data_IF_903800087184
#
_entry.id   IF_903800087184
#
_cell.length_a   1.000
_cell.length_b   1.000
_cell.length_c   1.000
_cell.angle_alpha   90.00
_cell.angle_beta   90.00
_cell.angle_gamma   90.00
#
_symmetry.space_group_name_H-M   'P 1'
#
loop_
_entity.id
_entity.type
_entity.pdbx_description
1 polymer ?
#
# COMPACT_ATOMS: atom_id res chain seq x y z
N UNK A 1 -11.22 22.31 -10.23
CA UNK A 1 -10.64 22.48 -11.36
C UNK A 1 -9.86 21.70 -11.96
N UNK A 2 -9.50 20.11 -11.89
CA UNK A 2 -8.43 19.94 -12.25
C UNK A 2 -9.14 18.00 -11.87
N UNK A 3 -10.11 17.76 -12.87
CA UNK A 3 -10.56 16.50 -12.96
C UNK A 3 -9.54 15.47 -13.25
N UNK A 4 -9.01 15.57 -14.27
CA UNK A 4 -8.00 14.42 -15.03
C UNK A 4 -6.78 13.92 -13.75
N UNK A 5 -6.15 14.96 -13.16
CA UNK A 5 -5.34 14.86 -12.28
C UNK A 5 -6.04 14.47 -11.09
N UNK A 6 -7.36 14.25 -10.02
CA UNK A 6 -7.83 14.04 -9.16
C UNK A 6 -8.62 12.30 -9.72
N UNK A 7 -8.85 12.15 -11.03
CA UNK A 7 -8.90 10.68 -11.25
C UNK A 7 -7.96 10.14 -11.46
N UNK A 8 -6.41 10.60 -11.95
CA UNK A 8 -5.40 9.49 -12.08
C UNK A 8 -4.93 9.53 -10.31
N UNK A 9 -5.18 10.36 -9.44
CA UNK A 9 -4.82 10.46 -8.32
C UNK A 9 -5.33 9.29 -7.25
N UNK A 10 -7.00 8.95 -7.75
CA UNK A 10 -8.13 8.06 -7.23
C UNK A 10 -7.27 6.63 -7.90
N UNK A 11 -6.65 6.36 -9.25
CA UNK A 11 -6.42 5.04 -9.50
C UNK A 11 -4.74 5.00 -9.17
N UNK A 12 -4.02 5.94 -8.86
CA UNK A 12 -3.17 5.31 -8.17
C UNK A 12 -3.20 5.18 -6.56
N UNK A 13 -4.21 5.92 -6.23
CA UNK A 13 -4.44 4.99 -4.55
C UNK A 13 -5.16 3.75 -4.70
N UNK A 14 -5.96 3.64 -4.85
CA UNK A 14 -6.37 2.22 -5.74
C UNK A 14 -5.76 0.82 -6.28
N UNK A 15 -4.56 1.25 -7.11
CA UNK A 15 -3.60 0.36 -7.33
C UNK A 15 -2.86 0.20 -6.02
N UNK A 16 -2.23 1.24 -5.67
CA UNK A 16 -1.28 1.02 -3.96
C UNK A 16 -2.34 0.14 -2.92
N UNK A 17 -3.11 0.58 -2.84
CA UNK A 17 -4.09 -0.17 -1.83
C UNK A 17 -4.33 -1.76 -2.00
N UNK A 18 -4.46 -2.29 -3.46
CA UNK A 18 -4.31 -3.49 -3.79
C UNK A 18 -2.75 -4.37 -3.87
N UNK A 19 -1.62 -3.21 -3.90
CA UNK A 19 -0.16 -3.82 -4.02
C UNK A 19 0.14 -4.32 -2.61
N UNK A 20 -0.48 -3.00 -1.85
CA UNK A 20 0.04 -3.14 -0.36
C UNK A 20 -0.71 -4.20 0.39
N UNK A 21 -1.55 -4.89 0.10
CA UNK A 21 -2.59 -5.92 0.15
C UNK A 21 -2.32 -7.53 -0.55
N UNK A 22 -1.29 -7.41 -1.34
CA UNK A 22 -0.73 -8.65 -2.11
C UNK A 22 0.23 -9.27 -1.36
N UNK A 23 0.14 -10.45 -1.50
CA UNK A 23 1.03 -11.50 -1.32
C UNK A 23 1.68 -12.11 -3.02
N UNK A 24 2.89 -12.07 -3.27
CA UNK A 24 3.96 -12.14 -4.62
C UNK A 24 3.51 -13.64 -4.68
N UNK A 25 4.48 -14.14 -5.91
CA UNK A 25 4.56 -15.48 -6.12
C UNK A 25 5.23 -16.21 -5.13
N UNK A 26 6.35 -15.43 -4.83
CA UNK A 26 7.70 -16.10 -4.34
C UNK A 26 7.15 -16.29 -2.87
N UNK A 27 6.51 -15.20 -2.12
CA UNK A 27 5.89 -15.43 -0.48
C UNK A 27 4.80 -16.76 -0.62
N UNK A 28 4.24 -16.24 -1.55
CA UNK A 28 2.93 -17.37 -1.68
C UNK A 28 3.87 -19.25 -1.80
N UNK A 29 4.64 -19.14 -2.50
CA UNK A 29 5.81 -20.63 -2.68
C UNK A 29 5.81 -21.17 -1.11
N UNK A 30 6.82 -19.79 -0.56
CA UNK A 30 7.39 -20.25 0.89
C UNK A 30 6.12 -20.73 1.66
N UNK A 31 5.05 -19.97 1.66
CA UNK A 31 4.30 -20.25 2.63
C UNK A 31 3.29 -21.79 1.92
N UNK A 32 3.31 -22.39 1.23
CA UNK A 32 3.43 -23.68 0.46
C UNK A 32 4.05 -24.43 1.09
N UNK A 33 5.55 -24.39 0.88
CA UNK A 33 6.81 -24.78 1.56
C UNK A 33 6.62 -25.33 2.88
N UNK A 34 6.99 -24.53 3.42
CA UNK A 34 6.61 -24.31 5.20
C UNK A 34 5.22 -25.50 5.58
N UNK A 35 3.98 -24.97 4.60
CA UNK A 35 2.64 -26.01 5.01
C UNK A 35 3.12 -27.64 4.49
N UNK A 36 4.01 -27.86 3.79
CA UNK A 36 4.42 -29.18 3.49
C UNK A 36 4.76 -29.53 4.52
N UNK A 37 6.11 -28.91 4.71
CA UNK A 37 7.36 -29.30 5.55
C UNK A 37 6.43 -29.30 6.85
N UNK A 38 5.68 -28.43 7.61
CA UNK A 38 5.02 -28.62 8.69
C UNK A 38 4.05 -29.44 8.85
N UNK A 39 3.48 -30.37 7.94
CA UNK A 39 2.42 -31.81 8.11
C UNK A 39 3.39 -33.01 8.12
N UNK A 40 5.03 -32.44 8.32
CA UNK A 40 5.90 -33.57 8.11
C UNK A 40 6.13 -34.11 9.61
N UNK A 41 6.30 -32.65 10.91
CA UNK A 41 6.14 -32.73 11.97
C UNK A 41 5.64 -33.02 13.38
N UNK A 42 4.04 -32.78 12.77
CA UNK A 42 2.93 -33.04 13.31
C UNK A 42 2.53 -34.14 13.91
N UNK A 43 3.20 -35.67 13.11
CA UNK A 43 2.95 -36.78 13.96
C UNK A 43 3.29 -37.97 15.32
N UNK A 44 3.38 -36.90 16.36
CA UNK A 44 3.74 -36.90 17.50
C UNK A 44 3.36 -35.93 18.97
N UNK A 45 1.81 -35.70 18.77
CA UNK A 45 1.94 -34.38 19.93
C UNK A 45 0.38 -34.53 20.31
N UNK A 46 0.03 -34.94 21.27
CA UNK A 46 -1.78 -34.89 21.94
C UNK A 46 -2.24 -33.81 22.27
N UNK A 47 -3.82 -34.19 20.92
CA UNK A 47 -4.69 -32.92 21.15
C UNK A 47 -4.67 -31.96 22.20
N UNK A 48 -4.15 -31.16 21.91
CA UNK A 48 -4.29 -29.67 22.71
C UNK A 48 -5.92 -29.09 22.63
N UNK A 49 -6.66 -28.80 22.70
CA UNK A 49 -8.02 -27.95 22.73
C UNK A 49 -7.62 -26.53 21.94
N UNK A 50 -8.02 -26.53 20.30
CA UNK A 50 -8.06 -25.79 19.76
C UNK A 50 -8.61 -24.77 20.63
N UNK A 51 -8.64 -23.21 21.23
CA UNK A 51 -9.14 -22.39 21.63
C UNK A 51 -10.41 -21.59 21.00
N UNK A 52 -11.37 -21.43 20.90
CA UNK A 52 -12.06 -20.74 19.93
C UNK A 52 -11.96 -19.02 20.42
N UNK A 53 -11.07 -18.59 18.85
CA UNK A 53 -10.65 -17.41 18.84
C UNK A 53 -11.04 -16.97 17.25
N UNK A 54 -11.97 -16.93 17.03
CA UNK A 54 -12.34 -16.40 15.52
C UNK A 54 -11.48 -15.82 14.81
N UNK A 55 -10.27 -14.61 15.00
CA UNK A 55 -9.38 -13.76 15.25
C UNK A 55 -7.91 -14.48 14.54
N UNK A 56 -7.68 -15.63 14.62
CA UNK A 56 -6.23 -15.87 14.34
C UNK A 56 -5.06 -16.26 13.20
N UNK A 57 -6.10 -16.50 11.98
CA UNK A 57 -5.19 -16.75 10.65
C UNK A 57 -4.84 -15.89 9.86
N UNK A 58 -6.24 -15.17 9.62
CA UNK A 58 -6.35 -13.95 8.30
C UNK A 58 -5.07 -12.63 8.71
N UNK A 59 -4.88 -12.70 10.25
CA UNK A 59 -4.08 -11.86 10.83
C UNK A 59 -2.78 -11.75 10.60
N UNK A 60 -2.56 -13.18 10.91
CA UNK A 60 -0.96 -13.63 10.92
C UNK A 60 -0.69 -13.48 9.14
N UNK A 61 -1.01 -13.72 8.09
CA UNK A 61 -0.81 -13.44 6.49
C UNK A 61 -1.07 -11.98 6.51
N UNK A 62 -1.49 -11.23 7.11
CA UNK A 62 -1.62 -9.77 7.15
C UNK A 62 -0.29 -8.89 7.70
N UNK A 63 0.08 -9.98 8.40
CA UNK A 63 1.37 -9.66 9.09
C UNK A 63 2.66 -10.00 7.62
N UNK A 64 2.34 -10.51 6.81
CA UNK A 64 3.44 -10.62 5.74
C UNK A 64 3.18 -10.25 4.15
N UNK A 65 2.12 -9.21 4.46
CA UNK A 65 2.29 -8.01 3.65
C UNK A 65 3.65 -7.01 2.82
N UNK A 66 4.98 -7.42 2.39
CA UNK A 66 5.94 -6.74 2.39
C UNK A 66 6.05 -6.10 0.93
N UNK A 67 4.82 -6.29 0.40
CA UNK A 67 4.97 -5.77 -1.14
C UNK A 67 4.90 -3.89 -1.11
N UNK A 68 5.90 -3.44 -1.63
CA UNK A 68 6.15 -1.71 -1.55
C UNK A 68 5.51 -1.90 -2.65
N UNK A 69 5.09 -0.26 -3.12
CA UNK A 69 5.11 0.27 -4.48
C UNK A 69 6.44 0.44 -5.16
N UNK A 70 6.50 0.09 -6.67
CA UNK A 70 7.43 0.20 -6.88
C UNK A 70 7.69 0.30 -8.32
N UNK A 71 7.81 1.71 -8.79
CA UNK A 71 7.69 1.65 -10.43
C UNK A 71 9.01 2.51 -11.11
N UNK A 72 9.29 2.61 -12.12
CA UNK A 72 10.62 2.85 -13.07
C UNK A 72 10.12 4.20 -13.69
N UNK A 73 10.93 5.20 -13.66
CA UNK A 73 10.82 6.77 -14.25
C UNK A 73 11.10 6.60 -15.89
N UNK A 74 11.09 7.33 -16.31
CA UNK A 74 10.87 7.57 -18.07
C UNK A 74 12.70 7.54 -18.40
N UNK A 75 13.18 7.55 -17.13
CA UNK A 75 14.95 7.73 -17.34
C UNK A 75 15.54 6.06 -16.80
N UNK A 76 14.46 5.15 -16.92
CA UNK A 76 14.77 3.88 -16.20
C UNK A 76 15.31 4.16 -14.76
N UNK A 77 15.37 4.55 -13.86
CA UNK A 77 15.66 5.13 -12.56
C UNK A 77 14.56 4.14 -11.76
N UNK A 78 15.39 2.72 -10.97
CA UNK A 78 13.91 2.15 -10.19
C UNK A 78 13.63 3.20 -8.54
N UNK A 79 12.60 3.94 -8.27
CA UNK A 79 12.13 4.40 -7.04
C UNK A 79 10.98 3.15 -6.43
N UNK A 80 11.59 2.93 -5.27
CA UNK A 80 10.76 2.05 -4.15
C UNK A 80 10.24 3.44 -2.95
N UNK A 81 9.04 2.70 -2.60
CA UNK A 81 8.84 3.56 -2.02
C UNK A 81 9.48 2.91 -0.22
N UNK A 82 10.14 3.80 0.82
CA UNK A 82 10.66 2.90 1.80
C UNK A 82 9.70 3.14 3.16
N UNK A 83 8.44 2.80 3.05
CA UNK A 83 7.25 3.09 4.04
C UNK A 83 6.92 1.94 4.21
N UNK A 84 7.81 1.70 5.37
CA UNK A 84 7.46 0.04 6.25
C UNK A 84 7.14 0.55 7.60
N UNK A 85 6.98 -0.38 8.76
CA UNK A 85 6.50 -0.34 9.93
C UNK A 85 7.86 -0.24 10.44
N UNK A 86 8.01 0.75 11.61
CA UNK A 86 8.84 1.14 12.22
C UNK A 86 9.09 0.03 13.54
N UNK A 87 9.91 -0.09 14.03
CA UNK A 87 10.33 -1.30 15.34
C UNK A 87 10.60 -0.62 16.05
N UNK A 88 10.47 0.01 17.50
CA UNK A 88 11.09 0.14 18.45
C UNK A 88 12.00 -0.31 19.35
N UNK A 89 12.93 -0.77 19.14
CA UNK A 89 13.95 -0.97 19.97
C UNK A 89 14.24 -0.53 21.72
N UNK A 90 14.04 -1.01 23.17
CA UNK A 90 15.15 -0.19 23.85
C UNK A 90 16.27 -1.04 24.54
N UNK A 91 17.16 -0.45 23.78
CA UNK A 91 18.75 -0.47 24.10
C UNK A 91 19.33 -0.19 25.36
N UNK A 92 19.17 -1.13 26.51
CA UNK A 92 19.63 -0.48 27.73
C UNK A 92 21.51 -0.31 27.56
N UNK A 93 21.44 0.69 27.58
CA UNK A 93 23.21 1.48 27.63
C UNK A 93 23.54 1.35 29.64
N UNK A 94 24.88 2.04 29.55
CA UNK A 94 24.97 2.44 30.80
C UNK A 94 24.54 3.30 31.39
N UNK A 95 23.92 4.20 30.47
CA UNK A 95 24.02 6.08 31.15
C UNK A 95 22.53 5.99 31.12
N UNK A 96 21.71 5.00 30.08
CA UNK A 96 20.26 5.28 30.11
C UNK A 96 20.03 4.17 29.15
N UNK A 97 18.50 4.06 29.12
CA UNK A 97 17.66 3.21 27.89
C UNK A 97 17.49 4.21 26.78
N UNK A 98 17.75 3.80 25.62
CA UNK A 98 17.56 4.76 24.21
C UNK A 98 16.53 3.23 23.68
N UNK A 99 15.28 4.31 23.15
CA UNK A 99 14.67 4.00 22.08
C UNK A 99 15.04 4.25 20.87
N UNK A 100 15.48 2.60 20.57
CA UNK A 100 16.26 3.06 18.83
C UNK A 100 15.05 2.32 17.63
N UNK A 101 14.74 3.24 16.73
CA UNK A 101 13.70 3.16 15.82
C UNK A 101 14.37 2.69 14.71
N UNK A 102 14.19 0.73 14.68
CA UNK A 102 14.63 0.45 13.32
C UNK A 102 13.90 0.02 12.59
N UNK A 103 14.30 0.19 11.40
CA UNK A 103 13.55 -0.20 9.83
C UNK A 103 14.11 -1.13 9.22
N UNK A 104 13.80 -2.47 8.82
CA UNK A 104 14.44 -3.54 8.33
C UNK A 104 13.57 -3.49 7.01
N UNK A 105 14.77 -4.00 5.53
CA UNK A 105 13.85 -4.06 4.80
C UNK A 105 12.68 -5.25 4.98
N UNK A 106 12.80 -6.02 5.51
CA UNK A 106 11.87 -7.34 5.75
C UNK A 106 10.62 -6.92 6.24
N UNK A 107 10.38 -5.79 7.47
CA UNK A 107 9.29 -5.60 7.71
C UNK A 107 8.24 -5.15 7.07
N UNK A 108 7.11 -5.35 7.49
CA UNK A 108 5.63 -5.46 6.76
C UNK A 108 5.56 -3.47 6.34
N UNK A 109 4.83 -3.85 5.44
CA UNK A 109 4.51 -2.46 4.63
C UNK A 109 4.01 -1.32 5.54
N UNK A 110 3.78 0.16 5.88
CA UNK A 110 2.89 1.03 5.98
C UNK A 110 2.08 1.68 5.11
N UNK A 111 1.04 0.56 5.12
CA UNK A 111 -0.36 0.42 4.19
C UNK A 111 -0.93 2.23 3.67
N UNK A 112 -0.58 3.09 4.73
CA UNK A 112 -0.97 4.37 4.64
C UNK A 112 -0.23 5.51 4.41
N UNK A 113 0.87 5.20 5.05
CA UNK A 113 2.49 6.13 4.24
C UNK A 113 2.76 5.85 2.73
N UNK A 114 2.60 4.34 2.40
CA UNK A 114 2.59 4.03 1.24
C UNK A 114 1.57 4.80 -0.13
N UNK A 115 0.23 4.81 0.25
CA UNK A 115 -0.54 4.92 -0.04
C UNK A 115 -0.71 6.62 -0.28
N UNK A 116 -0.21 7.24 0.81
CA UNK A 116 -0.67 9.02 0.82
C UNK A 116 0.90 9.40 0.23
N UNK A 117 1.95 9.10 0.12
CA UNK A 117 2.80 9.07 -0.36
C UNK A 117 3.14 8.68 -1.87
N UNK A 118 2.49 7.75 -2.81
CA UNK A 118 2.25 7.15 -3.80
C UNK A 118 2.10 8.85 -4.62
N UNK A 119 0.99 9.25 -4.81
CA UNK A 119 0.87 10.38 -6.06
C UNK A 119 1.94 11.15 -5.92
N UNK A 120 2.25 11.97 -4.60
CA UNK A 120 3.33 13.40 -4.29
C UNK A 120 4.55 12.76 -5.05
N UNK A 121 5.22 11.03 -4.48
CA UNK A 121 6.67 10.88 -5.02
C UNK A 121 6.23 10.42 -6.69
N UNK A 122 5.33 9.99 -7.17
CA UNK A 122 5.63 9.81 -8.32
C UNK A 122 5.57 10.73 -9.19
N UNK A 123 4.90 12.01 -9.05
CA UNK A 123 4.92 13.74 -9.86
C UNK A 123 6.24 14.17 -9.56
N UNK A 124 6.83 14.02 -8.17
CA UNK A 124 8.54 14.12 -8.12
C UNK A 124 9.65 13.61 -8.50
N UNK A 125 9.26 12.07 -9.41
CA UNK A 125 9.96 11.27 -10.05
C UNK A 125 9.81 11.65 -11.54
N UNK A 126 8.60 12.11 -12.15
CA UNK A 126 8.44 13.07 -12.98
C UNK A 126 9.61 14.15 -13.39
N UNK A 127 9.21 14.98 -12.04
CA UNK A 127 9.90 16.45 -11.85
C UNK A 127 11.66 16.04 -11.95
N UNK A 128 12.02 15.71 -11.42
CA UNK A 128 13.23 14.81 -11.48
C UNK A 128 13.69 14.43 -12.56
N UNK A 129 12.82 13.42 -13.19
CA UNK A 129 13.37 13.10 -14.74
C UNK A 129 13.62 14.20 -15.66
N UNK A 130 12.27 15.30 -15.44
CA UNK A 130 12.83 16.54 -16.26
C UNK A 130 13.68 17.55 -16.20
N UNK A 131 14.12 17.44 -14.74
CA UNK A 131 14.76 18.34 -14.36
C UNK A 131 16.52 17.70 -14.97
N UNK A 132 16.52 16.63 -14.91
CA UNK A 132 17.94 15.83 -15.22
C UNK A 132 18.09 15.68 -16.65
N UNK A 133 16.39 15.64 -17.78
CA UNK A 133 16.80 15.26 -18.53
C UNK A 133 17.17 17.10 -19.59
N UNK A 134 16.49 18.37 -18.96
CA UNK A 134 16.79 19.91 -19.02
C UNK A 134 17.88 19.97 -19.03
N UNK A 135 18.97 19.25 -17.73
CA UNK A 135 20.59 19.33 -17.75
C UNK A 135 21.27 18.86 -18.58
N UNK A 136 20.68 17.84 -19.21
CA UNK A 136 21.63 16.40 -19.81
C UNK A 136 21.65 17.49 -21.57
N UNK A 137 20.32 18.24 -22.22
CA UNK A 137 20.27 18.79 -22.95
C UNK A 137 21.04 20.17 -23.08
N UNK A 138 20.77 20.83 -22.35
CA UNK A 138 21.64 22.25 -21.78
C UNK A 138 23.33 21.61 -21.93
N UNK A 139 23.16 20.89 -21.40
CA UNK A 139 25.09 20.61 -21.41
C UNK A 139 24.92 20.62 -22.61
N UNK A 140 24.74 19.51 -23.59
CA UNK A 140 24.83 19.30 -25.04
C UNK A 140 24.98 20.91 -25.73
N UNK A 141 24.29 21.71 -25.65
CA UNK A 141 24.20 23.29 -26.22
C UNK A 141 25.32 23.83 -25.64
N UNK A 142 26.22 23.61 -24.55
CA UNK A 142 27.01 24.32 -23.90
C UNK A 142 26.32 25.49 -22.97
N UNK A 143 25.89 24.89 -22.16
CA UNK A 143 25.22 26.30 -21.12
C UNK A 143 25.36 25.36 -19.61
N UNK A 144 25.76 26.42 -18.89
CA UNK A 144 25.74 26.28 -17.67
C UNK A 144 24.17 26.00 -16.72
N UNK A 145 24.32 24.90 -16.44
CA UNK A 145 23.20 25.05 -15.77
C UNK A 145 23.39 24.51 -14.19
N UNK A 146 22.45 24.86 -13.29
CA UNK A 146 22.23 24.47 -11.91
C UNK A 146 20.58 24.40 -11.49
N UNK A 147 20.23 23.88 -10.65
CA UNK A 147 18.72 23.67 -10.49
C UNK A 147 18.60 23.44 -8.48
N UNK A 148 17.54 24.17 -8.29
CA UNK A 148 17.23 24.15 -6.73
C UNK A 148 15.62 22.88 -7.14
N UNK A 149 15.50 21.93 -7.37
CA UNK A 149 14.09 21.11 -7.16
C UNK A 149 13.64 21.75 -8.86
N UNK A 150 12.68 22.75 -8.44
CA UNK A 150 11.19 23.52 -9.56
C UNK A 150 12.42 24.57 -10.06
N UNK A 151 13.09 25.08 -10.02
CA UNK A 151 13.90 25.96 -10.20
C UNK A 151 14.90 26.31 -11.06
N UNK A 152 15.01 26.39 -12.01
CA UNK A 152 16.15 26.27 -12.93
C UNK A 152 16.78 27.19 -13.10
N UNK A 153 18.72 27.80 -12.99
CA UNK A 153 19.08 28.59 -13.35
C UNK A 153 20.46 28.54 -14.40
N UNK A 154 20.75 29.80 -15.16
CA UNK A 154 21.69 29.90 -15.60
C UNK A 154 22.20 31.24 -16.40
N UNK A 155 23.28 31.41 -16.90
CA UNK A 155 23.46 32.55 -17.37
C UNK A 155 22.43 33.62 -18.12
N UNK A 156 22.54 35.08 -17.83
CA UNK A 156 21.22 35.94 -18.31
C UNK A 156 21.00 35.73 -19.86
N UNK A 157 22.12 35.53 -20.96
CA UNK A 157 22.45 35.23 -21.91
C UNK A 157 21.20 34.31 -22.36
N UNK A 158 21.65 33.07 -21.60
CA UNK A 158 21.10 31.91 -22.23
C UNK A 158 19.68 31.15 -21.97
N UNK A 159 19.17 32.46 -20.97
CA UNK A 159 17.98 32.14 -20.44
C UNK A 159 16.79 31.72 -21.13
N UNK A 160 17.11 32.50 -22.79
CA UNK A 160 15.61 32.37 -23.59
C UNK A 160 16.32 30.55 -24.18
N UNK A 161 17.14 30.11 -24.19
CA UNK A 161 17.64 29.02 -25.13
C UNK A 161 17.30 27.85 -23.69
N UNK A 162 17.68 28.23 -22.70
CA UNK A 162 17.35 27.24 -21.59
C UNK A 162 15.71 26.96 -21.56
N UNK A 163 15.06 27.84 -21.45
CA UNK A 163 13.59 28.01 -21.56
C UNK A 163 13.05 27.01 -22.88
N UNK A 164 13.80 27.29 -23.88
CA UNK A 164 13.46 25.90 -25.21
C UNK A 164 13.37 24.56 -24.92
N UNK A 165 14.75 24.58 -24.18
CA UNK A 165 15.20 23.14 -23.83
C UNK A 165 14.18 22.48 -23.07
N UNK A 166 13.79 23.14 -21.97
CA UNK A 166 12.88 23.17 -20.87
C UNK A 166 11.27 22.60 -21.18
N UNK A 167 11.23 23.57 -22.12
CA UNK A 167 9.96 23.18 -23.20
C UNK A 167 9.78 21.81 -24.35
N UNK A 168 10.71 21.56 -24.58
CA UNK A 168 10.72 20.07 -26.01
C UNK A 168 11.58 18.83 -24.64
N UNK A 169 12.05 18.88 -23.41
CA UNK A 169 12.11 18.16 -22.23
C UNK A 169 11.02 17.97 -22.03
N UNK A 170 10.02 18.62 -21.09
CA UNK A 170 8.91 18.59 -21.13
C UNK A 170 7.85 17.82 -22.02
N UNK A 171 8.19 18.27 -23.09
CA UNK A 171 6.96 17.58 -24.46
C UNK A 171 7.59 16.29 -24.30
N UNK A 172 8.97 15.80 -24.83
CA UNK A 172 9.43 14.06 -24.35
C UNK A 172 9.19 13.50 -23.82
N UNK A 173 9.08 14.27 -22.53
CA UNK A 173 8.80 13.46 -21.34
C UNK A 173 7.38 12.24 -21.81
N UNK A 174 6.24 13.80 -22.04
CA UNK A 174 4.86 13.85 -22.12
C UNK A 174 4.38 12.68 -23.18
N UNK A 175 4.94 13.19 -24.18
CA UNK A 175 4.42 12.78 -25.44
C UNK A 175 4.24 11.07 -25.69
N UNK A 176 5.04 10.53 -24.55
CA UNK A 176 4.91 9.17 -24.43
C UNK A 176 3.53 9.25 -22.97
N UNK A 177 2.98 7.65 -23.36
CA UNK A 177 1.61 7.46 -22.15
C UNK A 177 2.50 6.75 -21.01
N UNK A 178 2.81 7.97 -19.80
CA UNK A 178 3.63 7.79 -18.61
C UNK A 178 2.45 6.38 -17.70
N UNK A 179 1.12 7.36 -17.82
CA UNK A 179 0.24 6.53 -17.00
C UNK A 179 -0.04 4.95 -17.47
N UNK A 180 0.02 5.04 -18.77
CA UNK A 180 -0.46 3.16 -19.47
C UNK A 180 1.26 2.60 -19.35
N UNK A 181 2.58 3.08 -19.44
CA UNK A 181 3.31 2.66 -19.04
C UNK A 181 3.49 1.49 -17.49
N UNK A 182 2.92 2.69 -16.65
CA UNK A 182 3.03 2.81 -15.21
C UNK A 182 2.26 1.20 -15.09
N UNK A 183 1.17 1.67 -15.66
CA UNK A 183 -0.23 -0.09 -15.76
C UNK A 183 0.47 -0.92 -16.08
N UNK A 184 1.52 -1.30 -17.23
CA UNK A 184 1.47 -2.18 -17.98
C UNK A 184 3.04 -3.08 -16.62
N UNK A 185 3.76 -1.95 -16.48
CA UNK A 185 4.73 -2.30 -15.20
C UNK A 185 3.74 -3.21 -14.30
N UNK A 186 2.99 -2.44 -13.43
CA UNK A 186 2.53 -3.07 -12.31
C UNK A 186 1.64 -4.88 -12.98
N UNK A 187 0.85 -4.79 -14.07
CA UNK A 187 0.38 -6.33 -14.30
C UNK A 187 1.77 -6.73 -14.53
N UNK A 188 3.10 -6.46 -15.26
CA UNK A 188 3.79 -7.54 -15.76
C UNK A 188 4.29 -8.00 -14.12
N UNK A 189 4.85 -6.97 -13.34
CA UNK A 189 5.85 -7.25 -12.22
C UNK A 189 4.68 -7.87 -10.94
N UNK A 190 3.34 -7.81 -10.91
CA UNK A 190 2.36 -8.02 -10.17
C UNK A 190 1.69 -9.50 -10.23
N UNK A 191 1.83 -10.00 -11.83
CA UNK A 191 1.46 -10.85 -12.22
C UNK A 191 1.60 -12.43 -11.32
N UNK A 192 0.57 -13.21 -11.21
CA UNK A 192 0.53 -14.01 -10.11
C UNK A 192 0.49 -14.14 -8.74
N UNK A 193 0.12 -12.64 -8.17
CA UNK A 193 0.34 -12.19 -7.06
C UNK A 193 -1.64 -12.50 -6.42
N UNK A 194 -1.56 -12.68 -4.85
CA UNK A 194 -3.04 -12.79 -4.76
C UNK A 194 -3.37 -11.55 -3.80
N UNK A 195 -4.63 -10.66 -3.87
CA UNK A 195 -4.31 -9.73 -2.69
C UNK A 195 -5.61 -9.96 -1.96
N UNK A 196 -5.58 -9.22 -0.90
CA UNK A 196 -6.77 -9.84 0.37
C UNK A 196 -7.64 -8.63 -0.14
N UNK A 197 -9.10 -9.02 -0.15
CA UNK A 197 -10.00 -7.91 -0.34
C UNK A 197 -10.88 -8.70 0.74
N UNK A 198 -11.97 -6.99 0.77
CA UNK A 198 -13.00 -7.27 2.11
C UNK A 198 -14.26 -6.43 1.47
N UNK A 199 -15.13 -7.61 1.88
CA UNK A 199 -16.28 -7.81 0.53
C UNK A 199 -17.39 -7.09 2.02
N UNK A 200 -18.46 -6.29 1.62
CA UNK A 200 -19.29 -6.00 1.98
C UNK A 200 -20.34 -7.61 2.54
N UNK A 201 -20.59 -7.66 4.16
CA UNK A 201 -21.01 -8.28 4.17
C UNK A 201 -22.53 -8.55 3.97
N UNK A 202 -22.98 -7.70 3.32
CA UNK A 202 -24.62 -7.52 3.18
C UNK A 202 -24.66 -8.05 1.77
N UNK A 203 -23.58 -8.26 1.33
CA UNK A 203 -23.72 -8.30 -0.27
C UNK A 203 -23.96 -10.06 -0.63
N UNK A 204 -24.78 -10.17 -1.78
CA UNK A 204 -24.96 -12.12 -2.04
C UNK A 204 -23.98 -12.42 -2.25
N UNK A 205 -22.79 -11.84 -2.98
CA UNK A 205 -21.50 -12.77 -2.79
C UNK A 205 -21.16 -12.97 -1.84
N UNK A 206 -20.58 -11.86 -0.73
CA UNK A 206 -20.60 -12.40 0.77
C UNK A 206 -21.40 -13.39 1.59
N UNK A 207 -22.81 -13.80 1.29
CA UNK A 207 -23.42 -15.05 1.36
C UNK A 207 -23.02 -16.26 1.00
N UNK A 208 -23.02 -16.19 -0.33
CA UNK A 208 -22.52 -17.23 -0.97
C UNK A 208 -20.82 -17.61 -0.42
N UNK A 209 -20.30 -17.06 -0.13
CA UNK A 209 -18.68 -17.32 0.36
C UNK A 209 -18.92 -18.29 1.73
N UNK A 210 -19.29 -17.14 2.81
CA UNK A 210 -19.63 -17.47 3.92
C UNK A 210 -20.66 -19.07 3.88
N UNK A 211 -21.36 -19.15 2.86
CA UNK A 211 -21.66 -20.45 2.70
C UNK A 211 -21.01 -21.97 2.42
N UNK A 212 -19.85 -21.35 1.19
CA UNK A 212 -18.91 -22.46 0.76
C UNK A 212 -17.71 -22.68 1.90
N UNK A 213 -17.67 -21.48 2.96
CA UNK A 213 -16.75 -21.67 4.18
C UNK A 213 -17.80 -22.17 5.04
N UNK A 214 -18.90 -22.54 5.08
CA UNK A 214 -19.47 -23.51 6.21
C UNK A 214 -19.63 -24.88 5.16
N UNK A 215 -19.35 -24.81 4.42
CA UNK A 215 -19.35 -26.30 3.63
C UNK A 215 -17.91 -27.22 3.82
N UNK A 216 -16.54 -25.72 3.73
CA UNK A 216 -15.51 -26.58 2.94
C UNK A 216 -14.61 -26.94 4.20
N UNK A 217 -15.11 -25.99 5.44
CA UNK A 217 -14.07 -26.00 6.79
C UNK A 217 -12.73 -25.73 6.85
N UNK A 218 -12.32 -25.25 5.32
CA UNK A 218 -11.26 -24.82 5.48
C UNK A 218 -10.61 -24.29 6.54
N UNK A 219 -9.15 -24.27 6.47
CA UNK A 219 -8.40 -22.85 7.26
C UNK A 219 -8.01 -22.00 6.28
N UNK A 220 -8.11 -20.51 6.69
CA UNK A 220 -7.82 -19.16 5.62
C UNK A 220 -6.19 -19.80 5.23
N UNK A 221 -4.99 -20.20 6.00
CA UNK A 221 -3.88 -20.58 5.02
C UNK A 221 -4.50 -21.86 3.60
N UNK A 222 -4.94 -22.60 4.58
CA UNK A 222 -5.49 -23.54 3.09
C UNK A 222 -6.49 -23.15 2.12
N UNK A 223 -7.22 -21.97 2.22
CA UNK A 223 -7.47 -21.65 1.12
C UNK A 223 -7.00 -20.63 0.38
N UNK A 224 -5.68 -19.88 0.75
CA UNK A 224 -4.86 -18.97 0.02
C UNK A 224 -4.29 -19.91 -0.88
N UNK A 225 -3.57 -21.45 -0.13
CA UNK A 225 -2.95 -22.07 -1.20
C UNK A 225 -3.49 -22.75 -2.06
N UNK A 226 -5.01 -22.87 -1.96
CA UNK A 226 -6.16 -23.71 -2.82
C UNK A 226 -6.63 -22.53 -3.92
N UNK A 227 -6.30 -21.27 -3.67
CA UNK A 227 -6.47 -20.16 -4.37
C UNK A 227 -5.07 -20.04 -5.25
N UNK A 228 -3.74 -20.19 -4.84
CA UNK A 228 -2.99 -19.56 -5.43
C UNK A 228 -2.48 -20.77 -6.51
N UNK A 229 -2.51 -22.47 -6.33
CA UNK A 229 -3.30 -23.64 -6.86
C UNK A 229 -4.08 -23.66 -8.42
N UNK A 230 -5.11 -22.47 -8.17
CA UNK A 230 -5.91 -22.25 -9.11
C UNK A 230 -5.33 -21.45 -10.01
N UNK A 231 -4.89 -20.39 -9.30
CA UNK A 231 -4.13 -18.90 -10.34
C UNK A 231 -2.88 -19.45 -10.93
N UNK A 232 -2.34 -20.46 -10.42
CA UNK A 232 -1.02 -21.10 -10.99
C UNK A 232 -1.23 -21.54 -12.43
N UNK A 233 -2.56 -22.68 -12.16
CA UNK A 233 -2.92 -23.39 -13.23
C UNK A 233 -3.87 -22.31 -14.84
N UNK A 234 -4.54 -21.53 -13.90
CA UNK A 234 -4.73 -20.26 -14.93
C UNK A 234 -3.64 -19.98 -15.67
N UNK A 235 -2.53 -19.62 -15.30
CA UNK A 235 -1.23 -18.88 -15.53
C UNK A 235 -0.53 -19.53 -16.80
N UNK A 236 -0.36 -21.36 -16.95
CA UNK A 236 -0.15 -22.17 -17.43
C UNK A 236 -0.60 -21.95 -18.93
N UNK A 237 -1.93 -21.90 -19.19
CA UNK A 237 -2.36 -21.85 -20.05
C UNK A 237 -2.56 -23.17 -21.24
N UNK A 238 -2.40 -23.92 -20.20
CA UNK A 238 -2.33 -25.53 -20.97
C UNK A 238 -3.98 -25.85 -20.87
N UNK A 239 -4.60 -26.34 -21.50
CA UNK A 239 -6.38 -26.30 -21.69
C UNK A 239 -6.41 -27.25 -20.63
N UNK A 240 -5.77 -28.46 -19.98
CA UNK A 240 -5.77 -29.08 -19.15
C UNK A 240 -5.99 -29.00 -18.41
N UNK A 241 -4.94 -27.65 -17.80
CA UNK A 241 -4.64 -26.94 -16.24
C UNK A 241 -5.89 -26.25 -16.18
N UNK A 242 -6.40 -25.48 -17.35
CA UNK A 242 -7.58 -24.55 -17.56
C UNK A 242 -8.61 -25.34 -16.54
N UNK A 243 -9.21 -26.51 -17.20
CA UNK A 243 -9.88 -27.28 -17.18
C UNK A 243 -10.15 -27.59 -15.68
N UNK A 244 -9.02 -28.04 -15.19
CA UNK A 244 -8.84 -28.42 -13.66
C UNK A 244 -8.76 -27.14 -12.65
N UNK A 245 -8.61 -25.78 -13.24
CA UNK A 245 -8.31 -24.42 -12.32
C UNK A 245 -10.07 -23.96 -12.19
N UNK A 246 -10.82 -24.84 -13.27
CA UNK A 246 -12.65 -24.38 -13.31
C UNK A 246 -13.12 -25.32 -12.51
N UNK A 247 -12.75 -26.89 -12.18
CA UNK A 247 -13.25 -27.81 -11.03
C UNK A 247 -12.96 -27.14 -9.49
N UNK A 248 -11.95 -26.44 -9.92
CA UNK A 248 -11.38 -25.75 -8.29
C UNK A 248 -11.85 -24.78 -7.93
N UNK A 249 -12.86 -25.03 -6.81
CA UNK A 249 -14.36 -24.26 -6.11
C UNK A 249 -13.44 -23.24 -5.28
N UNK A 250 -13.12 -22.05 -5.39
CA UNK A 250 -12.51 -21.48 -4.11
C UNK A 250 -13.51 -20.03 -3.85
N UNK A 251 -13.34 -19.29 -3.06
CA UNK A 251 -14.57 -17.99 -2.84
C UNK A 251 -14.00 -17.12 -3.49
N UNK A 252 -12.90 -16.90 -4.57
CA UNK A 252 -12.24 -16.28 -5.64
C UNK A 252 -13.36 -16.21 -7.01
N UNK A 253 -13.17 -17.89 -6.76
CA UNK A 253 -14.18 -18.36 -8.21
C UNK A 253 -15.80 -17.64 -8.14
N UNK A 254 -15.80 -18.02 -6.98
CA UNK A 254 -18.02 -17.53 -6.48
C UNK A 254 -17.71 -15.86 -6.62
N UNK A 255 -16.38 -15.44 -6.76
CA UNK A 255 -16.60 -13.72 -6.96
C UNK A 255 -16.23 -13.12 -8.23
N UNK A 256 -16.14 -14.08 -8.96
CA UNK A 256 -16.09 -14.13 -10.67
C UNK A 256 -16.90 -14.53 -11.10
N UNK A 257 -17.61 -15.72 -10.84
CA UNK A 257 -18.70 -16.20 -11.00
C UNK A 257 -20.01 -15.13 -11.12
N UNK A 258 -20.37 -14.57 -10.12
CA UNK A 258 -21.39 -13.31 -9.80
C UNK A 258 -20.99 -12.06 -10.43
N UNK A 259 -19.97 -12.10 -11.06
CA UNK A 259 -19.27 -10.69 -12.16
C UNK A 259 -19.16 -9.77 -11.06
N UNK A 260 -18.44 -9.86 -9.99
CA UNK A 260 -18.26 -9.12 -8.62
C UNK A 260 -17.97 -7.71 -8.88
N UNK A 261 -18.43 -6.73 -9.71
CA UNK A 261 -17.98 -5.26 -9.62
C UNK A 261 -17.94 -3.71 -8.13
N UNK A 262 -18.25 -5.09 -6.84
CA UNK A 262 -18.72 -4.67 -5.83
C UNK A 262 -17.40 -3.96 -5.35
N UNK A 263 -17.31 -2.67 -4.88
CA UNK A 263 -16.00 -2.32 -4.89
C UNK A 263 -15.76 -2.43 -3.28
N UNK A 264 -14.50 -2.99 -3.01
CA UNK A 264 -13.69 -3.19 -1.99
C UNK A 264 -13.84 -2.39 -0.55
N UNK A 265 -14.14 -2.52 -0.03
CA UNK A 265 -14.48 -1.67 1.63
C UNK A 265 -13.36 -1.27 1.96
N UNK A 266 -12.25 -1.91 1.91
CA UNK A 266 -10.73 -1.77 2.74
C UNK A 266 -10.04 -1.05 1.68
N UNK A 267 -10.56 -0.89 0.48
CA UNK A 267 -9.59 -0.17 -0.81
C UNK A 267 -9.99 1.64 -0.49
N UNK A 268 -11.40 1.33 -0.45
CA UNK A 268 -12.71 2.72 -0.90
C UNK A 268 -12.38 3.49 0.85
N UNK A 269 -12.37 3.02 1.78
CA UNK A 269 -11.96 3.59 2.99
C UNK A 269 -10.01 4.51 2.66
N UNK A 270 -9.16 4.04 2.40
CA UNK A 270 -8.06 3.86 2.10
C UNK A 270 -8.16 5.32 1.32
N UNK A 271 -8.62 4.79 -0.24
CA UNK A 271 -9.25 5.99 -0.81
C UNK A 271 -9.82 7.34 -0.81
N UNK A 272 -10.71 7.45 0.13
CA UNK A 272 -10.90 8.69 1.55
C UNK A 272 -10.28 8.91 2.08
N UNK A 273 -9.22 8.81 2.55
CA UNK A 273 -7.87 8.91 3.59
C UNK A 273 -6.75 9.64 2.92
N UNK A 274 -6.97 9.15 1.81
CA UNK A 274 -5.75 10.04 0.95
C UNK A 274 -6.55 11.27 0.05
N UNK A 275 -8.05 11.36 0.06
CA UNK A 275 -8.73 12.67 -0.89
C UNK A 275 -8.31 13.72 0.21
N UNK A 276 -8.87 13.40 1.46
CA UNK A 276 -8.59 14.77 2.93
C UNK A 276 -7.90 14.57 3.83
N UNK A 277 -6.67 14.24 3.61
CA UNK A 277 -5.80 13.75 4.78
C UNK A 277 -6.09 13.58 6.07
N UNK A 278 -7.44 12.95 6.46
CA UNK A 278 -7.86 12.93 7.42
C UNK A 278 -7.19 11.92 7.84
N UNK A 279 -7.06 11.28 9.24
CA UNK A 279 -6.59 10.42 10.07
C UNK A 279 -7.38 10.13 10.84
N UNK A 280 -7.83 8.35 10.18
CA UNK A 280 -9.02 7.76 10.92
C UNK A 280 -8.50 7.28 12.42
N UNK A 281 -9.74 7.99 13.51
CA UNK A 281 -8.64 7.14 14.88
C UNK A 281 -8.64 6.12 15.29
N UNK A 282 -9.35 5.17 14.02
CA UNK A 282 -8.80 3.82 14.33
C UNK A 282 -7.67 3.65 13.94
N UNK A 283 -7.06 4.07 12.91
CA UNK A 283 -5.64 4.28 12.20
C UNK A 283 -4.69 5.08 13.16
N UNK A 284 -5.00 6.04 14.15
CA UNK A 284 -4.27 6.35 14.64
C UNK A 284 -4.34 5.56 15.80
N UNK A 285 -4.94 5.19 16.70
CA UNK A 285 -5.09 4.01 17.57
C UNK A 285 -4.18 2.69 16.99
N UNK A 286 -4.40 2.43 15.99
CA UNK A 286 -3.34 1.08 15.91
C UNK A 286 -1.84 1.41 15.66
N UNK A 287 -1.49 2.58 15.12
CA UNK A 287 -0.33 3.17 15.16
C UNK A 287 0.51 3.15 16.42
N UNK A 288 -0.32 4.00 17.64
CA UNK A 288 -0.29 4.36 18.56
C UNK A 288 -0.20 3.31 19.62
N UNK A 289 -0.68 1.89 19.69
CA UNK A 289 -0.80 0.65 19.89
C UNK A 289 0.49 -0.44 20.00
N UNK A 290 0.20 -0.22 18.61
CA UNK A 290 1.20 -0.84 18.19
C UNK A 290 3.07 -0.81 18.35
N UNK A 291 3.17 0.43 18.36
CA UNK A 291 4.64 1.27 19.08
C UNK A 291 4.33 1.04 20.65
N UNK A 292 3.18 1.40 21.55
CA UNK A 292 2.79 0.14 22.95
C UNK A 292 3.40 -1.06 23.17
N UNK A 293 2.85 -1.95 22.48
CA UNK A 293 2.90 -3.02 22.40
C UNK A 293 4.48 -4.03 21.86
N UNK A 294 5.19 -3.13 21.00
CA UNK A 294 6.59 -3.55 20.81
C UNK A 294 7.36 -2.84 21.91
N UNK A 295 6.78 -2.29 23.02
CA UNK A 295 7.66 -1.93 24.50
C UNK A 295 7.42 -2.63 25.22
N UNK A 296 6.13 -3.28 24.95
CA UNK A 296 5.52 -4.22 26.13
C UNK A 296 6.03 -5.94 26.02
N UNK A 297 6.19 -6.12 24.96
CA UNK A 297 6.70 -7.62 24.77
C UNK A 297 7.75 -8.35 25.68
N UNK A 298 8.95 -7.47 25.42
CA UNK A 298 10.27 -7.40 26.30
C UNK A 298 10.54 -7.31 27.71
N UNK A 299 9.40 -7.06 27.97
CA UNK A 299 9.51 -6.53 29.91
C UNK A 299 8.52 -7.11 30.75
N UNK A 300 9.36 -8.63 30.66
CA UNK A 300 8.45 -9.68 31.79
C UNK A 300 9.13 -9.88 33.04
N UNK A 301 10.14 -9.14 33.54
CA UNK A 301 10.39 -8.95 35.08
C UNK A 301 9.44 -8.18 35.48
N UNK A 302 8.54 -8.74 37.05
CA UNK A 302 7.92 -8.21 38.17
C UNK A 302 8.28 -7.00 38.61
N UNK A 303 9.40 -6.69 38.90
CA UNK A 303 10.02 -5.26 39.55
C UNK A 303 9.69 -3.91 38.58
N UNK A 304 9.54 -4.17 37.19
CA UNK A 304 8.81 -3.56 36.08
C UNK A 304 7.43 -2.28 35.91
N UNK A 305 6.50 -2.99 36.95
CA UNK A 305 5.38 -2.88 36.97
C UNK A 305 5.13 -1.30 37.16
N UNK A 306 6.42 -1.13 38.33
CA UNK A 306 6.13 0.54 39.14
C UNK A 306 6.53 1.46 38.56
N UNK A 307 7.79 0.96 37.67
CA UNK A 307 8.29 2.32 36.85
C UNK A 307 7.75 2.72 35.02
N UNK A 308 7.28 1.49 34.96
CA UNK A 308 6.34 1.79 33.42
C UNK A 308 5.39 2.69 34.31
N UNK A 309 4.52 2.51 35.46
CA UNK A 309 3.41 3.06 35.85
C UNK A 309 4.10 4.69 35.62
N UNK A 310 5.73 5.07 36.14
CA UNK A 310 5.48 6.07 36.41
C UNK A 310 5.99 6.83 34.92
N UNK A 311 6.47 5.74 34.07
CA UNK A 311 7.12 6.21 32.59
C UNK A 311 5.78 6.58 31.89
N UNK A 312 4.34 5.61 32.22
CA UNK A 312 3.23 6.15 31.59
C UNK A 312 2.55 7.83 32.09
N UNK A 313 3.01 7.38 33.19
CA UNK A 313 2.34 9.24 33.84
C UNK A 313 3.37 10.35 33.18
N UNK A 314 4.25 10.16 33.16
CA UNK A 314 5.14 10.99 32.31
C UNK A 314 5.16 11.35 31.01
N UNK A 315 4.82 10.49 30.19
CA UNK A 315 4.57 10.22 28.85
C UNK A 315 3.17 10.10 28.07
N UNK A 316 2.38 10.74 29.43
CA UNK A 316 0.99 11.35 29.35
C UNK A 316 1.23 12.72 29.53
N UNK A 317 1.83 13.14 30.32
CA UNK A 317 2.34 14.74 30.32
C UNK A 317 3.24 15.65 29.34
N UNK A 318 3.71 14.42 28.59
CA UNK A 318 4.39 14.80 27.08
C UNK A 318 3.50 15.29 26.65
N UNK A 319 1.85 14.60 26.31
CA UNK A 319 1.33 15.35 25.30
C UNK A 319 0.78 16.35 25.21
N UNK A 320 1.66 16.73 23.91
CA UNK A 320 1.16 17.94 23.49
C UNK A 320 1.47 19.30 24.32
N UNK A 321 1.99 20.46 23.10
CA UNK A 321 2.05 21.48 23.76
C UNK A 321 0.20 22.43 24.04
N UNK A 322 0.37 23.49 25.29
CA UNK A 322 -1.22 23.74 25.26
C UNK A 322 -1.92 24.15 24.76
N UNK A 323 -1.20 24.72 23.27
CA UNK A 323 -2.07 25.44 22.19
C UNK A 323 -2.33 23.74 21.22
N UNK A 324 -2.20 23.02 21.25
CA UNK A 324 -2.59 21.43 20.64
C UNK A 324 -4.14 21.20 21.00
N UNK A 325 -3.87 21.15 22.18
CA UNK A 325 -5.00 20.52 23.53
C UNK A 325 -6.05 21.54 23.51
N UNK A 326 -6.10 22.90 23.25
CA UNK A 326 -6.78 23.47 23.19
C UNK A 326 -7.62 23.40 21.62
N UNK A 327 -7.40 23.35 20.54
CA UNK A 327 -7.51 22.71 19.44
C UNK A 327 -8.50 21.91 19.45
N UNK A 328 -8.18 21.33 19.89
CA UNK A 328 -9.19 19.63 20.38
C UNK A 328 -9.90 19.74 21.21
N UNK A 329 -10.40 20.50 22.31
CA UNK A 329 -11.44 20.94 22.96
C UNK A 329 -12.79 21.59 22.87
N UNK A 330 -12.79 22.55 21.64
CA UNK A 330 -13.83 23.10 21.02
C UNK A 330 -14.50 22.21 20.08
N UNK A 331 -14.80 20.90 19.96
CA UNK A 331 -15.69 20.41 19.38
C UNK A 331 -17.00 20.20 20.33
N UNK A 332 -17.85 20.60 20.08
CA UNK A 332 -19.17 20.31 20.99
C UNK A 332 -19.88 18.51 21.10
N UNK A 333 -19.80 18.71 22.09
CA UNK A 333 -19.84 16.98 22.46
C UNK A 333 -22.08 16.48 22.36
N UNK A 334 -21.75 16.12 21.04
CA UNK A 334 -23.23 15.67 20.21
C UNK A 334 -22.78 14.25 20.46
N UNK A 335 -23.83 13.97 21.96
CA UNK A 335 -24.03 12.07 22.01
C UNK A 335 -24.52 11.86 20.56
N UNK A 336 -23.81 11.30 19.87
CA UNK A 336 -24.39 10.24 18.49
C UNK A 336 -25.12 9.39 19.25
N UNK A 337 -26.01 9.36 19.00
CA UNK A 337 -27.56 7.87 18.68
C UNK A 337 -26.81 6.83 18.40
N UNK A 338 -27.03 5.62 19.30
CA UNK A 338 -26.88 4.40 18.79
C UNK A 338 -26.45 3.84 17.55
N UNK A 339 -24.82 4.07 17.34
CA UNK A 339 -24.28 3.22 16.03
C UNK A 339 -24.96 1.72 16.11
N UNK A 340 -25.65 1.79 14.57
CA UNK A 340 -26.05 0.44 14.39
C UNK A 340 -24.84 -0.45 14.57
N UNK A 341 -24.76 -1.66 14.64
CA UNK A 341 -23.41 -2.33 14.92
C UNK A 341 -23.34 -2.69 13.02
N UNK A 342 -22.29 -2.19 12.71
CA UNK A 342 -21.48 -2.42 11.45
C UNK A 342 -21.18 -3.75 11.30
N UNK A 343 -21.36 -4.53 10.63
CA UNK A 343 -21.45 -6.16 10.18
C UNK A 343 -19.93 -5.86 9.81
N UNK A 344 -19.35 -6.85 9.98
CA UNK A 344 -17.71 -7.01 9.64
C UNK A 344 -17.69 -7.55 8.31
N UNK A 345 -16.62 -6.87 7.63
CA UNK A 345 -16.35 -7.36 6.19
C UNK A 345 -15.68 -8.66 6.31
N UNK A 346 -16.32 -9.28 4.86
CA UNK A 346 -15.44 -10.59 4.31
C UNK A 346 -14.25 -10.79 3.71
N UNK A 347 -13.05 -10.91 4.50
CA UNK A 347 -12.30 -11.16 3.66
C UNK A 347 -12.18 -12.33 2.48
N UNK A 348 -11.60 -12.08 1.34
CA UNK A 348 -11.69 -12.88 0.31
C UNK A 348 -9.85 -12.70 -0.64
N UNK A 349 -9.56 -13.57 -0.72
CA UNK A 349 -8.26 -13.89 -1.23
C UNK A 349 -8.79 -13.98 -3.19
N UNK A 350 -8.14 -12.82 -4.19
CA UNK A 350 -8.39 -12.60 -5.19
C UNK A 350 -7.19 -12.04 -5.97
N UNK A 351 -6.90 -12.95 -7.42
CA UNK A 351 -5.98 -12.67 -8.63
C UNK A 351 -5.74 -10.80 -8.43
N UNK A 352 -4.39 -10.28 -8.24
CA UNK A 352 -4.32 -8.94 -8.00
C UNK A 352 -4.71 -8.86 -9.83
N UNK A 353 -5.29 -7.71 -9.97
CA UNK A 353 -5.70 -6.82 -11.17
C UNK A 353 -5.51 -5.67 -11.19
N UNK A 354 -5.05 -5.30 -12.12
CA UNK A 354 -4.73 -3.44 -12.18
C UNK A 354 -6.21 -3.14 -13.01
N UNK A 355 -6.87 -1.81 -12.25
CA UNK A 355 -8.23 -1.08 -13.00
C UNK A 355 -8.35 -0.69 -14.01
N UNK A 356 -8.68 -0.49 -14.67
CA UNK A 356 -8.50 0.56 -16.01
C UNK A 356 -8.28 1.96 -16.06
N UNK A 357 -7.35 2.30 -16.61
CA UNK A 357 -7.01 3.70 -16.76
C UNK A 357 -7.94 5.11 -17.10
N UNK A 358 -7.94 5.49 -15.75
CA UNK A 358 -8.92 6.94 -16.43
C UNK A 358 -8.62 7.44 -17.57
N UNK A 359 -9.86 7.73 -18.40
CA UNK A 359 -9.34 8.43 -19.85
C UNK A 359 -9.03 9.55 -19.68
N UNK A 360 -7.73 9.81 -21.20
CA UNK A 360 -7.20 10.19 -20.92
C UNK A 360 -7.91 11.66 -22.03
N UNK A 361 -7.61 13.03 -21.51
CA UNK A 361 -8.50 14.09 -22.34
C UNK A 361 -7.35 14.73 -23.60
N UNK A 362 -7.86 15.41 -24.56
CA UNK A 362 -7.43 15.81 -25.89
C UNK A 362 -6.52 16.86 -26.28
N UNK A 363 -5.90 16.59 -24.32
CA UNK A 363 -4.82 17.86 -24.74
C UNK A 363 -3.57 17.42 -24.93
N UNK A 364 -3.20 18.22 -26.37
CA UNK A 364 -1.87 17.93 -26.59
C UNK A 364 -0.78 19.01 -26.36
N UNK A 365 -0.09 18.37 -25.93
CA UNK A 365 1.31 18.67 -25.27
C UNK A 365 2.45 19.45 -25.70
N UNK A 366 2.14 19.11 -26.80
CA UNK A 366 2.90 20.07 -27.83
C UNK A 366 3.27 21.15 -28.13
N UNK A 367 1.82 22.03 -27.82
CA UNK A 367 1.40 23.48 -27.29
C UNK A 367 2.21 23.79 -26.94
N UNK A 368 2.55 23.53 -25.82
CA UNK A 368 3.51 23.89 -25.05
C UNK A 368 4.70 24.75 -25.46
N UNK A 369 5.27 24.33 -26.55
CA UNK A 369 6.15 24.80 -27.55
C UNK A 369 6.22 25.97 -27.54
N UNK A 370 5.04 26.81 -27.95
CA UNK A 370 4.26 28.46 -28.06
C UNK A 370 4.04 29.06 -26.96
N UNK A 371 4.21 28.25 -25.53
CA UNK A 371 3.78 29.04 -24.11
C UNK A 371 5.53 29.66 -24.00
N UNK A 372 4.88 31.20 -23.30
CA UNK A 372 6.82 31.98 -22.88
C UNK A 372 6.05 32.28 -21.47
N UNK A 373 5.16 31.24 -21.14
CA UNK A 373 4.94 31.57 -19.78
C UNK A 373 4.88 30.22 -18.68
N UNK A 374 5.39 28.69 -19.85
CA UNK A 374 5.32 28.10 -18.77
C UNK A 374 6.57 27.55 -17.75
N UNK A 375 7.33 27.98 -18.51
CA UNK A 375 8.68 28.55 -17.40
C UNK A 375 8.95 29.81 -17.43
N UNK A 376 9.09 30.76 -16.34
CA UNK A 376 9.25 32.26 -16.81
C UNK A 376 10.60 32.78 -15.52
#
# INVERSE_FOLDING_TARGET
MFRGAHDIQYWLGEIGGRVCRALTPAQLQHIADEYSNGSASTKTGKAGKVSKAGKSGFDELTKQFRSTVVWTTPLRMPVAQPYRKTTAKEIRTCLQSLAYHSSDSTDPVNRRKQLQGFPPNFIHSLDASHMLLSALECHDRGLDFAAVHDSFWTHAADVNVMNEVIRDSFIKIHEEDVIGRLAAEFETRHKGSLFLSQIDAASPVAKKIKALRKKSNLSPREELLLEHKRNSLRLSGNPWDLEAAKQIITPAAVYEEMAGAEPDLGIAEDIRDIGLGEISAEDAAADANENKRALAEEGSDSAVESELKRSHALLNEMDGSAFENAALRDRPNTKAKAANKKRLPVPVWLPLTIPDIPKKGDFDVSRLRGSRYFFS
#
